data_IF_399456071102
#
_entry.id   IF_399456071102
#
_cell.length_a   1.000
_cell.length_b   1.000
_cell.length_c   1.000
_cell.angle_alpha   90.00
_cell.angle_beta   90.00
_cell.angle_gamma   90.00
#
_symmetry.space_group_name_H-M   'P 1'
#
loop_
_entity.id
_entity.type
_entity.pdbx_description
1 polymer ?
#
# COMPACT_ATOMS: atom_id res chain seq x y z
N UNK A 1 -1.77 11.41 2.21
CA UNK A 1 -1.17 10.36 0.96
C UNK A 1 0.09 10.46 1.42
N UNK A 2 0.58 8.91 1.29
CA UNK A 2 1.77 8.37 1.17
C UNK A 2 2.91 8.61 0.44
N UNK A 3 3.86 9.18 0.61
CA UNK A 3 5.29 9.64 0.04
C UNK A 3 6.12 8.53 -0.12
N UNK A 4 7.30 8.35 -1.16
CA UNK A 4 8.29 7.22 -1.03
C UNK A 4 9.16 7.91 0.18
N UNK A 5 9.65 8.85 0.54
CA UNK A 5 10.43 9.16 1.86
C UNK A 5 9.73 8.71 2.87
N UNK A 6 8.61 8.63 2.90
CA UNK A 6 7.59 8.09 4.40
C UNK A 6 7.47 6.73 4.62
N UNK A 7 7.41 6.46 3.24
CA UNK A 7 7.58 4.41 2.86
C UNK A 7 9.04 4.05 3.68
N UNK A 8 9.93 5.15 2.70
CA UNK A 8 11.80 4.82 3.24
C UNK A 8 11.53 5.20 4.72
N UNK A 9 11.08 5.87 5.29
CA UNK A 9 11.38 5.90 6.99
C UNK A 9 10.71 4.90 7.28
N UNK A 10 9.52 4.60 7.12
CA UNK A 10 8.52 3.14 7.48
C UNK A 10 9.45 1.74 7.50
N UNK A 11 10.21 1.67 6.07
CA UNK A 11 11.24 0.72 6.23
C UNK A 11 12.46 0.56 6.70
N UNK A 12 12.59 1.77 7.46
CA UNK A 12 14.45 2.09 8.30
C UNK A 12 15.12 2.27 7.11
N UNK A 13 14.64 2.31 6.23
CA UNK A 13 15.33 3.08 4.66
C UNK A 13 16.28 4.23 5.12
N UNK A 14 17.85 4.17 4.78
CA UNK A 14 18.13 5.98 4.91
C UNK A 14 17.97 6.48 3.34
N UNK A 15 17.41 7.90 3.41
CA UNK A 15 16.79 8.54 2.86
C UNK A 15 17.73 8.46 0.92
N UNK A 16 19.16 8.58 1.44
CA UNK A 16 19.75 8.67 0.17
C UNK A 16 20.41 6.87 -0.48
N UNK A 17 19.67 6.11 0.09
CA UNK A 17 19.85 4.49 -0.20
C UNK A 17 18.87 4.42 -1.47
N UNK A 18 19.33 4.51 -2.71
CA UNK A 18 18.09 4.41 -3.59
C UNK A 18 17.85 3.00 -4.74
N UNK A 19 18.83 2.06 -3.64
CA UNK A 19 18.97 0.56 -4.30
C UNK A 19 17.26 -0.11 -4.75
N UNK A 20 16.24 0.59 -3.98
CA UNK A 20 15.27 -0.54 -3.25
C UNK A 20 13.67 1.17 -4.18
N UNK A 21 14.02 2.46 -4.29
CA UNK A 21 13.32 3.21 -4.49
C UNK A 21 12.64 2.71 -5.44
N UNK A 22 12.53 2.20 -7.08
CA UNK A 22 12.13 1.83 -7.89
C UNK A 22 10.72 1.03 -7.25
N UNK A 23 11.57 0.01 -6.65
CA UNK A 23 10.50 -1.24 -6.01
C UNK A 23 9.24 -0.93 -5.11
N UNK A 24 9.72 -0.11 -4.25
CA UNK A 24 9.08 1.12 -3.16
C UNK A 24 8.38 1.44 -3.42
N UNK A 25 8.55 2.19 -4.49
CA UNK A 25 7.32 3.02 -5.26
C UNK A 25 6.50 2.16 -6.20
N UNK A 26 7.05 0.89 -6.64
CA UNK A 26 6.05 0.48 -7.41
C UNK A 26 4.95 -0.34 -6.61
N UNK A 27 5.47 -0.85 -5.41
CA UNK A 27 4.13 -1.51 -4.42
C UNK A 27 3.19 -0.33 -3.83
N UNK A 28 3.85 0.97 -3.62
CA UNK A 28 3.18 2.25 -3.26
C UNK A 28 1.56 2.53 -4.16
N UNK A 29 2.70 2.54 -5.59
CA UNK A 29 1.38 2.56 -6.62
C UNK A 29 0.18 1.66 -6.94
N UNK A 30 0.84 0.58 -6.87
CA UNK A 30 -0.10 -0.82 -6.49
C UNK A 30 -1.11 -0.97 -5.79
N UNK A 31 -0.74 -0.45 -4.47
CA UNK A 31 -1.59 -0.69 -3.30
C UNK A 31 -2.72 0.82 -3.38
N UNK A 32 -1.93 2.13 -3.92
CA UNK A 32 -2.65 3.23 -4.06
C UNK A 32 -3.55 3.11 -5.38
N UNK A 33 -3.34 2.21 -6.52
CA UNK A 33 -4.44 1.69 -7.12
C UNK A 33 -5.81 1.12 -6.78
N UNK A 34 -5.32 -0.45 -6.38
CA UNK A 34 -6.23 -0.73 -5.77
C UNK A 34 -7.06 -0.44 -4.28
N UNK A 35 -6.54 0.74 -3.44
CA UNK A 35 -7.23 1.51 -2.65
C UNK A 35 -8.20 2.16 -3.19
N UNK A 36 -7.83 3.01 -4.31
CA UNK A 36 -9.02 3.99 -5.33
C UNK A 36 -10.04 3.40 -5.47
N UNK A 37 -10.14 2.17 -6.03
CA UNK A 37 -10.68 1.58 -6.23
C UNK A 37 -12.36 1.18 -5.83
N UNK A 38 -12.04 1.16 -4.14
CA UNK A 38 -12.62 0.87 -3.01
C UNK A 38 -13.19 2.44 -2.52
N UNK A 39 -11.98 3.57 -2.22
CA UNK A 39 -12.64 4.37 -1.30
C UNK A 39 -11.95 5.99 -1.79
N UNK A 40 -11.94 7.20 -1.94
CA UNK A 40 -11.87 8.38 -2.50
C UNK A 40 -11.32 9.28 -1.42
N UNK A 41 -11.46 8.50 -0.38
CA UNK A 41 -11.54 9.28 1.08
C UNK A 41 -9.95 9.55 0.99
N UNK A 42 -9.11 10.64 1.52
CA UNK A 42 -8.09 10.93 2.27
C UNK A 42 -8.06 10.89 3.54
N UNK A 43 -7.51 9.81 3.76
CA UNK A 43 -7.87 9.48 5.38
C UNK A 43 -6.35 8.80 6.11
N UNK A 44 -5.90 9.07 6.80
CA UNK A 44 -4.59 8.77 7.43
C UNK A 44 -4.58 7.14 8.07
N UNK A 45 -5.27 6.65 8.42
CA UNK A 45 -5.52 5.43 8.93
C UNK A 45 -5.65 4.31 7.28
N UNK A 46 -6.11 5.12 5.84
CA UNK A 46 -6.22 4.50 4.59
C UNK A 46 -4.48 4.27 4.95
N UNK A 47 -3.91 5.59 4.87
CA UNK A 47 -2.51 5.49 4.45
C UNK A 47 -1.50 4.70 5.56
N UNK A 48 -1.56 4.49 6.98
CA UNK A 48 -1.18 3.58 7.63
C UNK A 48 -1.59 2.33 7.35
N UNK A 49 -2.76 2.01 6.87
CA UNK A 49 -2.95 0.83 6.38
C UNK A 49 -2.41 0.07 4.87
N UNK A 50 -2.07 1.17 4.18
CA UNK A 50 -1.43 0.64 2.82
C UNK A 50 0.11 0.59 3.18
N UNK A 51 0.90 1.45 4.18
CA UNK A 51 1.89 1.76 4.76
C UNK A 51 2.62 0.32 4.98
N UNK A 52 1.47 -0.32 5.72
CA UNK A 52 1.90 -1.73 6.36
C UNK A 52 1.98 -2.95 5.12
N UNK A 53 0.56 -2.86 4.47
CA UNK A 53 1.22 -3.69 3.10
C UNK A 53 2.18 -3.45 2.29
N UNK A 54 2.57 -2.45 2.02
CA UNK A 54 4.11 -1.96 1.45
C UNK A 54 4.94 -2.65 2.20
N UNK A 55 5.35 -2.18 3.71
CA UNK A 55 6.36 -3.18 3.91
C UNK A 55 6.14 -4.95 4.14
N UNK A 56 5.35 -5.55 4.36
CA UNK A 56 4.86 -6.47 4.12
C UNK A 56 5.14 -7.12 3.17
N UNK A 57 4.91 -6.34 1.95
CA UNK A 57 4.88 -7.15 0.60
C UNK A 57 6.75 -7.13 0.09
N UNK A 58 7.24 -5.98 0.83
CA UNK A 58 8.88 -5.38 0.85
C UNK A 58 9.67 -6.54 1.33
N UNK A 59 9.20 -6.91 2.88
CA UNK A 59 10.03 -7.65 3.33
C UNK A 59 9.81 -9.10 3.20
N UNK A 60 8.22 -9.84 2.67
CA UNK A 60 8.48 -11.03 2.46
C UNK A 60 8.43 -11.23 0.88
N UNK A 61 9.00 -10.39 -0.32
CA UNK A 61 9.26 -10.56 -1.51
C UNK A 61 9.19 -12.18 -2.20
N UNK A 62 9.23 -13.50 -1.00
CA UNK A 62 8.97 -14.80 -1.95
C UNK A 62 7.45 -15.59 -1.22
N UNK A 63 6.50 -14.93 -0.67
CA UNK A 63 5.66 -15.28 -0.34
C UNK A 63 4.42 -15.05 -0.79
N UNK A 64 3.97 -13.74 -1.87
CA UNK A 64 3.14 -13.32 -2.09
C UNK A 64 3.13 -13.56 -3.41
N UNK A 65 3.67 -14.26 -4.33
CA UNK A 65 3.47 -15.01 -5.73
C UNK A 65 2.19 -15.46 -5.90
N UNK A 66 0.99 -14.77 -5.46
CA UNK A 66 -0.16 -14.99 -6.33
C UNK A 66 -0.10 -14.83 -7.72
N UNK A 67 0.78 -15.85 -8.59
CA UNK A 67 0.79 -16.58 -9.48
C UNK A 67 -0.19 -16.19 -10.63
N UNK A 68 -1.64 -16.27 -10.21
CA UNK A 68 -2.72 -15.92 -10.82
C UNK A 68 -3.35 -14.39 -11.00
N UNK A 69 -2.99 -13.42 -10.22
CA UNK A 69 -3.25 -12.01 -9.81
C UNK A 69 -1.95 -11.13 -10.41
N UNK A 70 -0.67 -11.30 -10.29
CA UNK A 70 0.41 -10.86 -10.52
C UNK A 70 0.45 -9.42 -9.82
N UNK A 71 -0.26 -9.05 -8.57
CA UNK A 71 -0.08 -7.50 -7.91
C UNK A 71 -0.26 -7.82 -6.67
N UNK A 72 0.34 -6.98 -6.08
CA UNK A 72 -0.24 -6.83 -4.26
C UNK A 72 -1.21 -6.85 -3.65
N UNK A 73 -1.83 -8.29 -3.10
CA UNK A 73 -2.83 -8.19 -2.84
C UNK A 73 -3.16 -7.58 -1.01
N UNK A 74 -4.32 -6.20 -0.92
CA UNK A 74 -4.23 -5.88 -0.01
C UNK A 74 -4.65 -6.41 1.44
N UNK A 75 -4.01 -6.18 2.34
CA UNK A 75 -4.10 -7.26 3.37
C UNK A 75 -5.56 -7.01 3.68
N UNK A 76 -6.76 -8.45 4.49
CA UNK A 76 -8.12 -8.05 4.38
C UNK A 76 -8.34 -7.20 5.84
N UNK A 77 -7.27 -6.64 6.53
CA UNK A 77 -7.33 -5.77 7.70
C UNK A 77 -7.36 -4.03 6.87
N UNK A 78 -6.39 -4.21 5.95
CA UNK A 78 -6.37 -2.99 5.02
C UNK A 78 -8.09 -2.97 4.17
N UNK A 79 -8.18 -3.80 3.49
CA UNK A 79 -9.87 -3.87 2.88
C UNK A 79 -10.71 -3.53 4.01
N UNK A 80 -11.24 -4.35 5.48
CA UNK A 80 -11.78 -3.26 6.21
C UNK A 80 -11.92 -1.90 6.63
N UNK A 81 -10.67 -1.76 6.57
CA UNK A 81 -10.48 -0.30 7.14
C UNK A 81 -10.81 1.16 5.38
N UNK A 82 -10.67 0.60 4.44
CA UNK A 82 -10.77 1.28 3.47
C UNK A 82 -12.30 0.76 3.29
N UNK A 83 -12.97 0.15 3.44
CA UNK A 83 -14.53 -0.48 3.35
C UNK A 83 -15.39 0.79 4.76
N UNK A 84 -14.55 0.78 5.55
CA UNK A 84 -15.36 1.68 6.49
C UNK A 84 -15.24 3.26 6.13
N UNK A 85 -14.42 3.67 5.37
CA UNK A 85 -14.37 4.63 4.74
C UNK A 85 -14.93 4.90 3.32
N UNK A 86 -15.51 3.86 2.93
CA UNK A 86 -15.93 3.59 1.57
C UNK A 86 -16.77 4.61 1.64
N UNK A 87 -17.09 5.41 -0.19
CA UNK A 87 -17.82 6.21 -0.67
C UNK A 87 -19.41 5.32 -0.69
N UNK A 88 -20.09 6.26 -0.17
CA UNK A 88 -21.67 5.50 0.49
C UNK A 88 -22.61 6.26 -0.78
N UNK A 89 -22.10 5.08 -2.21
CA UNK A 89 -23.21 5.89 -2.89
C UNK A 89 -24.69 6.00 -2.78
N UNK A 90 -25.12 7.29 -1.96
CA UNK A 90 -26.57 7.16 -1.74
C UNK A 90 -27.28 7.29 -3.02
N UNK A 91 -28.34 6.47 -3.67
CA UNK A 91 -29.04 6.71 -4.74
C UNK A 91 -30.13 7.37 -4.37
#
# INVERSE_FOLDING_TARGET
>A
MITLPLAKQYLNIHPSNTTDDVMIQLLMDAAIIQATQITDADNSLIDLSLLKDVATNYMHRENYLDVDNGGLILSNTTVQIINKYRKVIIY
#
